data_IF_211801425686
#
_entry.id   IF_211801425686
#
_cell.length_a   1.000
_cell.length_b   1.000
_cell.length_c   1.000
_cell.angle_alpha   90.00
_cell.angle_beta   90.00
_cell.angle_gamma   90.00
#
_symmetry.space_group_name_H-M   'P 1'
#
loop_
_entity.id
_entity.type
_entity.pdbx_description
1 polymer ?
#
# COMPACT_ATOMS: atom_id res chain seq x y z
N UNK A 1 18.35 10.98 -2.00
CA UNK A 1 17.45 11.88 -2.53
C UNK A 1 15.88 11.06 -2.77
N UNK A 2 15.20 10.62 -1.54
CA UNK A 2 14.10 9.86 -1.90
C UNK A 2 13.37 10.78 -2.56
N UNK A 3 12.69 9.04 -3.38
CA UNK A 3 11.66 10.00 -4.57
C UNK A 3 10.89 10.57 -3.72
N UNK A 4 9.64 11.63 -3.99
CA UNK A 4 8.21 12.64 -3.28
C UNK A 4 7.63 12.01 -3.68
N UNK A 5 7.11 11.14 -4.70
CA UNK A 5 6.16 10.77 -4.88
C UNK A 5 6.20 9.01 -4.60
N UNK A 6 4.60 8.44 -4.68
CA UNK A 6 4.61 7.30 -4.28
C UNK A 6 4.13 6.29 -5.29
N UNK A 7 4.64 5.36 -5.86
CA UNK A 7 4.00 4.36 -6.30
C UNK A 7 3.25 3.31 -6.41
N UNK A 8 2.33 2.78 -7.43
CA UNK A 8 1.07 1.73 -6.79
C UNK A 8 1.44 0.54 -7.95
N UNK A 9 1.38 -0.66 -8.08
CA UNK A 9 1.31 -1.62 -8.86
C UNK A 9 0.47 -2.59 -7.97
N UNK A 10 -0.08 -3.31 -9.38
CA UNK A 10 -0.63 -4.46 -9.33
C UNK A 10 -0.01 -5.96 -8.91
N UNK A 11 0.11 -7.21 -7.87
CA UNK A 11 1.57 -7.60 -7.81
C UNK A 11 0.82 -9.29 -7.56
N UNK A 12 -0.59 -9.50 -7.89
CA UNK A 12 -1.35 -10.73 -7.68
C UNK A 12 -1.42 -11.11 -9.38
N UNK A 13 -0.72 -10.29 -10.09
CA UNK A 13 -0.54 -11.21 -11.98
C UNK A 13 -2.16 -10.79 -12.19
N UNK A 14 -2.93 -11.08 -13.34
CA UNK A 14 -3.86 -10.74 -14.28
C UNK A 14 -5.22 -11.30 -13.36
N UNK A 15 -6.01 -10.24 -13.46
CA UNK A 15 -7.32 -10.44 -13.02
C UNK A 15 -8.20 -11.30 -13.76
N UNK A 16 -9.16 -12.07 -13.31
CA UNK A 16 -9.48 -12.09 -12.12
C UNK A 16 -8.82 -12.93 -11.40
N UNK A 17 -8.86 -13.17 -10.21
CA UNK A 17 -8.34 -13.72 -9.35
C UNK A 17 -8.87 -13.84 -7.51
N UNK A 18 -8.74 -15.02 -6.71
CA UNK A 18 -9.24 -15.48 -5.85
C UNK A 18 -9.14 -13.99 -4.92
N UNK A 19 -7.28 -14.05 -4.62
CA UNK A 19 -7.01 -12.35 -3.76
C UNK A 19 -6.65 -11.44 -4.89
N UNK A 20 -6.71 -10.52 -4.99
CA UNK A 20 -6.00 -9.21 -5.44
C UNK A 20 -4.93 -8.79 -4.74
N UNK A 21 -3.65 -8.32 -4.79
CA UNK A 21 -2.40 -7.55 -3.98
C UNK A 21 -1.91 -6.74 -4.55
N UNK A 22 -2.30 -5.61 -4.14
CA UNK A 22 -1.34 -4.21 -4.21
C UNK A 22 -0.41 -3.80 -3.49
N UNK A 23 0.14 -3.51 -4.39
CA UNK A 23 1.74 -3.26 -3.61
C UNK A 23 1.74 -1.24 -3.92
N UNK A 24 2.23 -1.26 -2.64
CA UNK A 24 2.43 0.78 -2.26
C UNK A 24 4.03 0.97 -2.15
N UNK A 25 4.44 1.79 -2.56
CA UNK A 25 6.10 2.48 -1.99
C UNK A 25 5.99 3.46 -1.94
N UNK A 26 6.72 4.54 -0.97
CA UNK A 26 7.03 5.27 -0.82
C UNK A 26 6.25 6.42 0.14
N UNK A 27 6.32 7.48 0.79
CA UNK A 27 6.16 8.08 1.99
C UNK A 27 4.78 8.45 2.20
N UNK A 28 3.96 8.62 1.29
CA UNK A 28 1.88 8.79 1.32
C UNK A 28 2.18 6.88 1.75
N UNK A 29 2.64 5.44 1.60
CA UNK A 29 2.17 4.60 2.37
C UNK A 29 1.15 4.54 3.01
N UNK A 30 1.65 5.43 4.63
CA UNK A 30 0.81 4.81 5.62
C UNK A 30 -0.46 6.13 5.49
N UNK A 31 -0.39 6.65 5.02
CA UNK A 31 -1.84 7.41 4.76
C UNK A 31 -2.42 6.67 4.08
N UNK A 32 -2.48 6.14 2.22
CA UNK A 32 -3.45 5.10 1.43
C UNK A 32 -3.60 3.89 2.32
N UNK A 33 -3.39 3.50 3.09
CA UNK A 33 -3.38 2.26 4.02
C UNK A 33 -4.56 2.52 5.38
N UNK A 34 -3.98 3.62 5.99
CA UNK A 34 -4.86 4.17 7.22
C UNK A 34 -6.35 4.62 6.26
N UNK A 35 -6.26 5.53 5.16
CA UNK A 35 -7.35 6.09 4.53
C UNK A 35 -8.29 4.49 4.14
N UNK A 36 -7.94 3.74 3.63
CA UNK A 36 -8.60 2.59 3.15
C UNK A 36 -8.83 1.73 4.01
N UNK A 37 -7.75 1.14 5.11
CA UNK A 37 -8.30 -0.10 5.71
C UNK A 37 -8.28 0.03 6.65
N UNK A 38 -8.28 1.27 7.53
CA UNK A 38 -8.67 1.83 8.85
C UNK A 38 -7.51 1.80 9.80
N UNK A 39 -7.51 2.29 10.98
CA UNK A 39 -5.91 2.70 11.57
C UNK A 39 -5.47 1.18 11.44
N UNK A 40 -3.87 1.46 11.33
CA UNK A 40 -2.73 0.77 11.44
C UNK A 40 -2.03 0.62 12.84
N UNK A 41 -2.27 -0.43 14.09
CA UNK A 41 -1.47 -0.23 15.27
C UNK A 41 -0.09 0.31 15.22
N UNK A 42 0.68 0.92 15.61
CA UNK A 42 1.95 1.55 15.83
C UNK A 42 2.52 0.10 16.30
N UNK A 43 3.71 -0.60 16.06
CA UNK A 43 4.54 -1.68 16.07
C UNK A 43 4.80 -1.39 17.98
N UNK A 44 5.20 -0.24 18.00
CA UNK A 44 5.94 0.23 19.52
C UNK A 44 5.17 0.52 20.36
N UNK A 45 4.21 1.16 20.02
CA UNK A 45 2.91 1.32 21.55
C UNK A 45 1.67 0.53 21.25
#
# INVERSE_FOLDING_TARGET
>A
MASKDSIVALSSGRLPAGIAVIRISGPQTRFVVETIAGPIKDRFT
#
